data_IF_167978483097
#
_entry.id   IF_167978483097
#
_cell.length_a   1.000
_cell.length_b   1.000
_cell.length_c   1.000
_cell.angle_alpha   90.00
_cell.angle_beta   90.00
_cell.angle_gamma   90.00
#
_symmetry.space_group_name_H-M   'P 1'
#
loop_
_entity.id
_entity.type
_entity.pdbx_description
1 polymer ?
#
# COMPACT_ATOMS: atom_id res chain seq x y z
N UNK A 1 11.16 -20.82 0.88
CA UNK A 1 10.82 -20.55 2.05
C UNK A 1 12.27 -19.33 2.38
N UNK A 2 12.63 -18.46 2.79
CA UNK A 2 13.18 -17.97 3.31
C UNK A 2 13.47 -17.93 5.01
N UNK A 3 14.38 -17.89 5.63
CA UNK A 3 14.40 -17.54 7.11
C UNK A 3 13.70 -17.15 7.61
N UNK A 4 13.66 -15.54 7.02
CA UNK A 4 12.49 -14.90 7.82
C UNK A 4 11.24 -14.92 7.34
N UNK A 5 10.97 -15.12 6.02
CA UNK A 5 9.72 -15.96 6.14
C UNK A 5 8.92 -17.12 6.99
N UNK A 6 9.79 -17.88 7.32
CA UNK A 6 9.47 -19.05 8.14
C UNK A 6 9.08 -18.38 9.84
N UNK A 7 10.60 -17.39 10.05
CA UNK A 7 9.73 -16.58 11.35
C UNK A 7 8.94 -15.86 11.92
N UNK A 8 8.48 -15.36 10.46
CA UNK A 8 7.18 -14.20 10.61
C UNK A 8 6.22 -15.12 10.27
N UNK A 9 5.98 -16.48 9.82
CA UNK A 9 5.02 -17.43 9.73
C UNK A 9 4.81 -17.73 11.40
N UNK A 10 6.01 -18.19 11.99
CA UNK A 10 5.70 -18.92 13.48
C UNK A 10 5.00 -17.50 14.36
N UNK A 11 5.89 -16.35 14.22
CA UNK A 11 4.94 -14.95 15.04
C UNK A 11 3.56 -14.95 14.47
N UNK A 12 2.75 -14.74 13.73
CA UNK A 12 1.87 -14.81 13.33
C UNK A 12 0.77 -16.11 13.57
N UNK A 13 1.51 -17.27 14.15
CA UNK A 13 0.34 -17.93 13.90
C UNK A 13 0.44 -18.42 15.49
N UNK A 14 0.97 -17.49 16.42
CA UNK A 14 1.39 -17.15 18.03
C UNK A 14 0.32 -15.79 18.17
N UNK A 15 0.06 -14.83 17.29
CA UNK A 15 -0.90 -14.21 17.46
C UNK A 15 -1.45 -13.28 16.59
N UNK A 16 -2.83 -13.69 16.23
CA UNK A 16 -3.56 -13.28 15.36
C UNK A 16 -3.64 -11.52 15.11
N UNK A 17 -3.44 -10.93 16.14
CA UNK A 17 -3.13 -9.92 16.26
C UNK A 17 -1.46 -8.98 16.06
N UNK A 18 -1.10 -9.78 15.21
CA UNK A 18 0.36 -9.31 15.19
C UNK A 18 0.16 -8.08 14.35
N UNK A 19 1.11 -6.90 14.07
CA UNK A 19 1.15 -5.79 13.66
C UNK A 19 2.69 -5.94 12.70
N UNK A 20 3.12 -5.13 11.92
CA UNK A 20 4.02 -4.97 11.11
C UNK A 20 5.08 -4.21 11.61
N UNK A 21 4.72 -3.50 12.54
CA UNK A 21 6.14 -2.94 13.53
C UNK A 21 6.05 -3.83 14.83
N UNK A 22 5.16 -4.84 15.64
CA UNK A 22 5.50 -5.45 16.30
C UNK A 22 6.30 -6.97 15.55
N UNK A 23 6.00 -7.13 14.70
CA UNK A 23 7.06 -8.44 13.94
C UNK A 23 8.35 -7.37 13.91
N UNK A 24 7.93 -6.60 13.25
CA UNK A 24 9.58 -6.13 13.17
C UNK A 24 10.68 -6.04 14.27
N UNK A 25 9.93 -5.97 15.26
CA UNK A 25 10.25 -5.29 16.52
C UNK A 25 10.92 -6.70 17.15
N UNK A 26 10.36 -7.40 16.93
CA UNK A 26 10.44 -8.87 17.69
C UNK A 26 11.39 -9.60 16.84
N UNK A 27 11.58 -9.20 15.89
CA UNK A 27 12.44 -10.15 15.10
C UNK A 27 14.11 -9.56 14.62
N UNK A 28 13.57 -8.09 14.71
CA UNK A 28 14.63 -7.25 14.89
C UNK A 28 15.61 -6.45 13.61
N UNK A 29 14.09 -6.08 12.72
CA UNK A 29 14.53 -6.14 11.13
C UNK A 29 13.72 -4.90 11.17
N UNK A 30 13.61 -4.43 9.40
CA UNK A 30 13.00 -3.09 9.05
C UNK A 30 11.81 -3.73 8.81
N UNK A 31 10.32 -2.88 8.66
CA UNK A 31 9.21 -2.89 8.76
C UNK A 31 8.82 -3.62 7.36
N UNK A 32 9.73 -2.88 6.57
CA UNK A 32 9.80 -3.16 4.93
C UNK A 32 10.52 -4.79 4.81
N UNK A 33 11.34 -5.18 5.92
CA UNK A 33 11.03 -6.80 5.96
C UNK A 33 10.18 -7.70 6.16
N UNK A 34 9.94 -7.49 7.02
CA UNK A 34 8.22 -7.74 7.24
C UNK A 34 7.07 -7.88 6.28
N UNK A 35 7.26 -5.99 5.78
CA UNK A 35 6.34 -6.49 3.93
C UNK A 35 6.21 -7.53 3.32
N UNK A 36 7.80 -7.59 2.85
CA UNK A 36 8.17 -7.81 1.39
C UNK A 36 8.52 -9.60 1.56
N UNK A 37 7.84 -10.07 3.20
CA UNK A 37 8.06 -11.17 3.66
C UNK A 37 7.01 -11.90 4.60
N UNK A 38 6.09 -11.40 4.35
CA UNK A 38 4.80 -11.90 4.97
C UNK A 38 4.21 -12.41 3.74
N UNK A 39 2.91 -13.55 4.30
CA UNK A 39 2.14 -14.73 3.33
C UNK A 39 1.71 -13.77 2.41
N UNK A 40 1.81 -14.64 0.90
CA UNK A 40 1.51 -14.59 -0.66
C UNK A 40 -0.35 -13.43 -0.17
N UNK A 41 -0.89 -14.41 0.56
CA UNK A 41 -2.45 -14.13 1.18
C UNK A 41 -2.48 -12.43 1.77
N UNK A 42 -1.81 -12.25 2.53
CA UNK A 42 -1.21 -11.13 3.45
C UNK A 42 -1.13 -10.05 2.51
N UNK A 43 0.41 -10.28 1.86
CA UNK A 43 0.97 -9.07 1.34
C UNK A 43 1.76 -9.44 0.12
N UNK A 44 1.55 -8.80 -1.08
CA UNK A 44 1.95 -9.07 -2.60
C UNK A 44 2.87 -7.52 -2.63
N UNK A 45 4.37 -7.92 -3.48
CA UNK A 45 4.86 -6.77 -3.71
C UNK A 45 5.16 -6.60 -5.20
N UNK A 46 5.45 -5.56 -5.77
CA UNK A 46 5.88 -5.08 -6.96
C UNK A 46 7.40 -3.89 -6.93
N UNK A 47 8.14 -3.94 -7.80
CA UNK A 47 9.69 -3.03 -7.97
C UNK A 47 8.90 -1.28 -8.14
N UNK A 48 9.46 -0.40 -8.06
CA UNK A 48 9.18 0.79 -8.27
C UNK A 48 9.12 1.10 -9.62
N UNK A 49 9.96 0.25 -10.62
CA UNK A 49 9.68 0.21 -12.24
C UNK A 49 8.09 -0.21 -12.10
N UNK A 50 7.40 -0.21 -11.92
CA UNK A 50 5.58 -0.60 -11.80
C UNK A 50 5.09 0.41 -11.31
N UNK A 51 5.69 1.19 -11.29
CA UNK A 51 4.03 2.44 -10.88
C UNK A 51 3.54 3.33 -12.21
N UNK A 52 4.09 3.09 -13.01
CA UNK A 52 3.35 3.41 -14.22
C UNK A 52 1.96 3.24 -14.68
N UNK A 53 2.24 1.42 -14.79
CA UNK A 53 1.31 0.43 -14.78
C UNK A 53 0.23 0.15 -13.34
N UNK A 54 0.91 0.72 -11.99
CA UNK A 54 0.08 0.42 -11.03
C UNK A 54 -1.36 1.73 -10.62
N UNK A 55 -0.26 3.12 -10.71
CA UNK A 55 -1.29 4.45 -11.31
C UNK A 55 -2.27 3.92 -11.76
N UNK A 56 -1.62 3.68 -13.11
CA UNK A 56 -3.28 3.92 -14.46
C UNK A 56 -4.27 2.85 -13.60
N UNK A 57 -3.65 1.77 -13.12
CA UNK A 57 -4.81 1.00 -12.86
C UNK A 57 -6.01 1.70 -11.81
N UNK A 58 -4.77 2.45 -10.49
CA UNK A 58 -5.48 3.37 -9.26
C UNK A 58 -6.12 4.13 -9.89
N UNK A 59 -6.37 4.62 -11.17
CA UNK A 59 -7.01 5.68 -11.79
C UNK A 59 -7.84 5.32 -12.28
N UNK A 60 -8.37 4.40 -12.20
CA UNK A 60 -9.91 3.38 -12.62
C UNK A 60 -10.72 3.09 -11.16
N UNK A 61 -10.77 3.18 -10.04
CA UNK A 61 -11.03 2.75 -9.01
C UNK A 61 -12.04 3.92 -8.38
N UNK A 62 -12.23 4.77 -9.31
CA UNK A 62 -12.95 5.67 -8.49
C UNK A 62 -12.79 6.73 -7.71
N UNK A 63 -13.55 6.64 -6.52
CA UNK A 63 -12.96 7.34 -4.99
C UNK A 63 -12.63 6.57 -4.44
N UNK A 64 -10.83 6.76 -4.22
CA UNK A 64 -10.41 6.04 -3.31
C UNK A 64 -9.61 6.91 -2.11
N UNK A 65 -9.32 6.16 -0.95
CA UNK A 65 -8.76 7.38 0.11
C UNK A 65 -7.27 7.01 -0.12
N UNK A 66 -6.65 8.36 -0.48
CA UNK A 66 -5.05 8.44 -0.31
C UNK A 66 -4.86 9.11 1.13
N UNK A 67 -3.36 8.09 1.64
CA UNK A 67 -2.92 8.31 2.98
C UNK A 67 -1.68 9.04 2.84
N UNK A 68 -1.46 9.84 3.41
CA UNK A 68 0.18 10.45 3.62
C UNK A 68 0.54 10.08 5.01
N UNK A 69 1.42 9.31 5.57
CA UNK A 69 2.35 9.39 7.09
C UNK A 69 3.33 10.63 6.81
N UNK A 70 3.30 11.88 7.83
CA UNK A 70 4.25 12.36 8.66
C UNK A 70 4.66 11.90 10.14
N UNK A 71 5.72 12.38 10.49
CA UNK A 71 5.86 12.13 11.43
C UNK A 71 4.95 12.61 12.72
N UNK A 72 4.20 13.72 12.77
CA UNK A 72 3.71 14.08 13.86
C UNK A 72 1.74 14.58 12.79
N UNK A 73 1.76 14.27 11.94
CA UNK A 73 0.26 14.15 10.96
C UNK A 73 0.47 13.08 10.01
N UNK A 74 -0.93 12.73 10.40
CA UNK A 74 -1.48 12.05 8.99
C UNK A 74 -2.57 12.65 8.54
N UNK A 75 -2.10 12.76 6.63
CA UNK A 75 -2.99 13.60 5.82
C UNK A 75 -4.25 12.09 5.32
N UNK A 76 -5.45 12.81 5.14
CA UNK A 76 -5.96 11.52 4.61
C UNK A 76 -6.99 12.35 3.79
N UNK A 77 -6.93 11.99 2.54
CA UNK A 77 -7.69 12.49 0.97
C UNK A 77 -8.51 11.53 0.17
N UNK A 78 -10.38 11.88 0.71
CA UNK A 78 -10.88 11.19 -0.51
C UNK A 78 -10.78 11.46 -1.84
N UNK A 79 -10.33 11.29 -2.70
CA UNK A 79 -10.11 11.80 -3.88
C UNK A 79 -10.72 10.57 -4.94
N UNK A 80 -10.94 10.63 -6.26
CA UNK A 80 -10.86 10.21 -7.63
C UNK A 80 -9.06 10.42 -7.87
N UNK A 81 -8.00 9.50 -8.42
CA UNK A 81 -6.62 9.67 -8.66
C UNK A 81 -7.34 9.76 -9.98
N UNK A 82 -6.58 11.42 -10.95
CA UNK A 82 -6.56 11.53 -11.84
C UNK A 82 -5.46 11.10 -12.82
N UNK A 83 -5.48 11.30 -13.85
CA UNK A 83 -4.19 10.71 -15.13
C UNK A 83 -3.20 11.77 -14.77
N UNK A 84 -2.20 11.42 -14.49
CA UNK A 84 -1.31 12.88 -14.50
C UNK A 84 -0.30 12.70 -15.34
N UNK A 85 0.93 13.12 -15.53
CA UNK A 85 1.87 13.79 -16.39
C UNK A 85 3.42 13.96 -16.15
N UNK A 86 3.93 13.22 -16.58
CA UNK A 86 5.62 13.74 -16.44
C UNK A 86 5.89 14.69 -16.69
N UNK A 87 6.80 15.75 -16.34
CA UNK A 87 7.46 17.07 -16.46
C UNK A 87 8.65 17.14 -15.60
N UNK A 88 9.79 17.71 -15.47
CA UNK A 88 10.76 18.61 -14.89
C UNK A 88 11.19 17.22 -14.27
N UNK A 89 10.96 15.83 -13.91
CA UNK A 89 11.45 14.95 -13.97
C UNK A 89 10.31 14.03 -12.41
N UNK A 90 9.37 14.61 -12.47
CA UNK A 90 8.33 14.57 -11.66
C UNK A 90 6.79 14.06 -12.37
N UNK A 91 6.21 12.97 -11.45
CA UNK A 91 4.38 12.48 -12.38
C UNK A 91 3.83 13.57 -11.19
N UNK A 92 3.12 14.26 -11.99
CA UNK A 92 2.68 15.35 -11.90
C UNK A 92 0.53 15.11 -11.92
N UNK A 93 0.12 15.37 -10.59
CA UNK A 93 -1.42 14.54 -10.40
C UNK A 93 -2.05 16.08 -10.90
N UNK A 94 -3.22 15.37 -11.74
CA UNK A 94 -4.52 16.56 -12.36
C UNK A 94 -4.83 17.38 -11.13
N UNK A 95 -4.93 18.24 -11.89
CA UNK A 95 -5.77 19.80 -10.72
C UNK A 95 -7.28 19.83 -11.04
N UNK A 96 -7.95 18.43 -11.37
CA UNK A 96 -8.66 18.56 -11.73
C UNK A 96 -9.78 17.60 -10.22
N UNK A 97 -9.21 17.43 -9.23
CA UNK A 97 -9.57 16.73 -8.12
C UNK A 97 -8.51 17.25 -7.31
N UNK A 98 -9.79 16.74 -5.40
CA UNK A 98 -8.62 16.96 -4.64
C UNK A 98 -6.98 16.78 -3.88
N UNK A 99 -7.11 15.37 -5.07
CA UNK A 99 -5.65 14.87 -4.67
C UNK A 99 -4.71 16.05 -6.14
N UNK A 100 -3.95 16.77 -5.84
CA UNK A 100 -3.05 17.60 -7.04
C UNK A 100 -1.85 17.33 -6.17
N UNK A 101 -0.52 17.59 -7.15
CA UNK A 101 0.76 18.00 -6.89
C UNK A 101 1.67 17.21 -7.38
N UNK A 102 2.58 16.55 -7.16
CA UNK A 102 4.08 16.40 -7.85
C UNK A 102 4.74 15.24 -7.32
N UNK A 103 4.87 14.33 -7.17
CA UNK A 103 5.36 13.22 -7.01
C UNK A 103 6.93 12.80 -7.66
N UNK A 104 7.82 12.34 -7.24
CA UNK A 104 9.36 12.09 -7.61
C UNK A 104 9.03 10.65 -7.42
N UNK A 105 8.37 10.10 -8.56
CA UNK A 105 8.13 8.83 -8.74
C UNK A 105 9.25 7.90 -9.04
N UNK A 106 10.56 8.55 -9.43
CA UNK A 106 11.73 7.84 -9.00
C UNK A 106 12.39 7.41 -7.72
N UNK A 107 11.83 7.63 -6.71
CA UNK A 107 12.17 7.62 -5.59
C UNK A 107 11.49 6.21 -4.94
N UNK A 108 10.33 5.82 -5.31
CA UNK A 108 9.77 4.38 -5.00
C UNK A 108 10.14 3.19 -5.10
N UNK A 109 10.76 2.77 -4.45
CA UNK A 109 11.75 1.57 -4.23
C UNK A 109 10.48 0.08 -4.85
N UNK A 110 10.11 0.19 -3.78
CA UNK A 110 8.44 -1.27 -3.67
C UNK A 110 7.28 -0.30 -3.42
N UNK A 111 6.56 -1.15 -4.13
CA UNK A 111 5.04 -1.16 -4.15
C UNK A 111 4.60 -2.38 -3.45
N UNK A 112 3.72 -2.66 -2.18
CA UNK A 112 3.17 -3.29 -1.51
C UNK A 112 1.84 -3.60 -1.87
N UNK A 113 1.04 -4.19 -1.78
CA UNK A 113 -0.37 -4.54 -2.04
C UNK A 113 -0.40 -5.48 -0.56
N UNK A 114 -1.03 -4.58 0.03
CA UNK A 114 -1.42 -5.17 1.55
C UNK A 114 -2.80 -5.50 1.94
N UNK A 115 -3.57 -6.60 2.56
CA UNK A 115 -4.26 -6.99 3.03
C UNK A 115 -4.06 -7.23 4.67
N UNK A 116 -4.42 -6.21 5.50
CA UNK A 116 -3.72 -6.32 7.03
C UNK A 116 -4.82 -6.13 8.14
N UNK A 117 -4.95 -6.64 8.82
CA UNK A 117 -5.84 -6.42 9.80
C UNK A 117 -5.20 -5.27 10.54
N UNK A 118 -6.25 -3.68 11.05
CA UNK A 118 -5.30 -2.26 11.35
C UNK A 118 -5.60 -2.74 12.83
N UNK A 119 -5.60 -1.97 13.48
CA UNK A 119 -4.81 -1.55 15.01
C UNK A 119 -6.87 -1.30 15.31
N UNK A 120 -7.61 -2.06 15.54
CA UNK A 120 -9.49 -1.94 15.63
C UNK A 120 -9.68 -2.93 14.80
N UNK A 121 -8.91 -4.46 14.71
CA UNK A 121 -9.45 -5.29 14.27
C UNK A 121 -10.36 -5.64 12.81
N UNK A 122 -10.69 -4.44 12.12
CA UNK A 122 -10.84 -4.39 10.87
C UNK A 122 -10.10 -5.12 9.67
N UNK A 123 -10.49 -5.47 8.49
CA UNK A 123 -9.31 -5.85 7.68
C UNK A 123 -9.60 -4.51 6.76
N UNK A 124 -7.74 -3.74 5.78
CA UNK A 124 -8.07 -3.28 5.28
C UNK A 124 -7.07 -3.55 4.47
N UNK A 125 -7.32 -3.16 3.29
CA UNK A 125 -6.64 -3.34 1.80
C UNK A 125 -5.83 -2.23 1.12
N UNK A 126 -4.09 -2.21 1.21
CA UNK A 126 -3.57 -0.75 0.78
C UNK A 126 -2.83 -1.23 -0.27
N UNK A 127 -2.62 -0.58 -1.21
CA UNK A 127 -1.27 0.26 -1.99
C UNK A 127 -0.34 0.82 -1.67
N UNK A 128 0.96 0.31 -1.12
CA UNK A 128 1.63 1.15 0.15
C UNK A 128 2.73 1.68 -1.17
N UNK A 129 3.28 2.85 -1.14
CA UNK A 129 4.45 3.34 -2.38
C UNK A 129 5.37 3.50 -0.95
N UNK A 130 6.87 2.95 -1.31
CA UNK A 130 7.88 2.86 -0.29
C UNK A 130 8.89 3.05 -1.01
N UNK A 131 10.23 4.04 0.11
CA UNK A 131 11.75 4.38 -1.00
C UNK A 131 12.06 3.38 -0.94
N UNK A 132 13.61 3.88 -0.58
CA UNK A 132 14.88 2.78 -0.87
C UNK A 132 15.21 2.49 0.99
N UNK A 133 14.77 3.35 2.13
CA UNK A 133 15.03 2.77 3.03
C UNK A 133 13.91 2.74 3.53
N UNK A 134 12.63 1.95 3.16
CA UNK A 134 11.28 1.91 3.21
C UNK A 134 10.74 2.62 4.59
N UNK A 135 10.29 3.90 3.79
CA UNK A 135 9.49 4.48 4.24
C UNK A 135 8.24 4.84 3.64
N UNK A 136 7.48 4.87 3.68
CA UNK A 136 6.01 5.38 3.33
C UNK A 136 6.15 7.09 2.79
N UNK A 137 6.53 6.70 1.40
CA UNK A 137 6.07 7.87 -0.01
C UNK A 137 4.24 7.70 0.30
N UNK A 138 3.45 7.15 0.07
CA UNK A 138 2.25 7.39 0.76
C UNK A 138 1.72 6.09 0.07
N UNK A 139 0.24 5.69 0.33
CA UNK A 139 -0.88 4.51 0.70
C UNK A 139 -2.10 5.15 -0.41
N UNK A 140 -2.95 4.49 -0.91
CA UNK A 140 -4.18 4.11 -1.43
C UNK A 140 -5.06 2.89 -1.05
N UNK A 141 -5.70 3.30 -0.49
CA UNK A 141 -6.61 2.41 0.01
C UNK A 141 -7.98 2.21 -0.44
N UNK A 142 -8.66 0.94 -0.47
CA UNK A 142 -9.94 0.22 -0.85
C UNK A 142 -10.79 1.08 0.12
N UNK A 143 -11.80 2.18 -0.31
CA UNK A 143 -12.57 3.12 0.30
C UNK A 143 -13.26 2.36 0.70
N UNK A 144 -14.08 2.62 2.25
CA UNK A 144 -15.55 2.47 2.32
C UNK A 144 -16.32 3.03 2.28
N UNK A 145 -17.71 2.53 2.16
CA UNK A 145 -19.12 3.49 2.33
C UNK A 145 -19.45 3.83 3.83
N UNK A 146 -20.42 4.34 3.92
CA UNK A 146 -21.31 5.17 4.90
C UNK A 146 -21.33 3.58 5.97
N UNK A 147 -21.85 2.45 5.45
CA UNK A 147 -22.11 1.55 6.14
C UNK A 147 -20.95 1.26 6.65
N UNK A 148 -19.70 1.54 6.60
CA UNK A 148 -17.93 0.84 6.93
C UNK A 148 -17.95 -0.30 6.02
N UNK A 149 -18.92 -0.47 4.72
CA UNK A 149 -18.15 -1.72 3.93
C UNK A 149 -17.36 -1.89 2.62
N UNK A 150 -16.72 -2.38 2.27
CA UNK A 150 -15.72 -2.11 0.93
C UNK A 150 -16.99 -1.37 0.02
N UNK A 151 -16.42 -0.73 -1.36
CA UNK A 151 -16.86 -0.73 -2.32
C UNK A 151 -16.41 -1.93 -2.93
N UNK A 152 -17.21 -2.76 -3.52
CA UNK A 152 -16.99 -3.95 -4.30
C UNK A 152 -16.00 -3.94 -5.29
N UNK A 153 -16.87 -2.94 -6.14
CA UNK A 153 -15.42 -2.42 -7.79
C UNK A 153 -14.37 -2.56 -7.35
N UNK A 154 -14.10 -1.44 -6.00
CA UNK A 154 -12.62 -1.24 -5.53
C UNK A 154 -11.79 -2.37 -5.17
N UNK A 155 -12.38 -3.35 -4.35
CA UNK A 155 -12.16 -4.66 -3.53
C UNK A 155 -11.91 -5.99 -5.10
N UNK A 156 -12.54 -5.88 -6.10
CA UNK A 156 -12.38 -6.68 -6.88
C UNK A 156 -11.16 -6.54 -7.60
N UNK A 157 -10.80 -4.96 -8.24
CA UNK A 157 -9.75 -4.56 -8.79
C UNK A 157 -8.52 -4.59 -8.25
N UNK A 158 -8.98 -3.95 -7.14
CA UNK A 158 -7.08 -4.29 -5.40
C UNK A 158 -7.16 -5.79 -5.77
N UNK A 159 -8.20 -7.01 -5.70
CA UNK A 159 -7.44 -8.38 -5.29
C UNK A 159 -7.32 -8.97 -6.60
N UNK A 160 -7.30 -8.50 -7.63
CA UNK A 160 -7.30 -8.75 -9.32
C UNK A 160 -5.68 -8.10 -9.62
N UNK A 161 -5.45 -7.25 -9.24
CA UNK A 161 -3.88 -6.57 -8.97
C UNK A 161 -3.26 -6.91 -8.01
N UNK A 162 -3.38 -7.26 -7.23
CA UNK A 162 -2.44 -7.59 -5.85
C UNK A 162 -2.08 -9.29 -6.56
N UNK A 163 -3.22 -9.68 -7.04
CA UNK A 163 -2.88 -11.41 -7.89
C UNK A 163 -1.82 -10.93 -9.30
N UNK A 164 -2.37 -10.43 -9.86
CA UNK A 164 -1.17 -10.32 -11.08
C UNK A 164 0.57 -9.78 -10.79
N UNK A 165 0.90 -9.26 -8.86
CA UNK A 165 2.21 -9.98 -9.02
C UNK A 165 2.32 -10.79 -8.08
N UNK A 166 1.89 -11.81 -7.80
CA UNK A 166 2.03 -13.05 -6.84
C UNK A 166 2.70 -13.75 -7.82
N UNK A 167 3.82 -14.09 -7.10
CA UNK A 167 5.08 -15.18 -7.56
C UNK A 167 4.51 -16.55 -7.55
#
# INVERSE_FOLDING_TARGET
>A
MSDLQQKIKEQIQKDDKYTVAKLAQALNVKEIDILLNLPNEVATHANGDKFDEIIGELETWGEVLIVKNTPSFILEIRSKIGKGSYMRGYYNFSHEAPLSGHLKASDIDKIVFLSAKVVMGMISHSVMFLDKDGNDIFKVYVARDKNREFIPEQLEKFQALKKSFEK
#
